data_IF_425399600044
#
_entry.id   IF_425399600044
#
_cell.length_a   1.000
_cell.length_b   1.000
_cell.length_c   1.000
_cell.angle_alpha   90.00
_cell.angle_beta   90.00
_cell.angle_gamma   90.00
#
_symmetry.space_group_name_H-M   'P 1'
#
loop_
_entity.id
_entity.type
_entity.pdbx_description
1 polymer ?
#
# COMPACT_ATOMS: atom_id res chain seq x y z
N UNK A 1 -3.50 -16.81 4.91
CA UNK A 1 -2.59 -15.59 3.67
C UNK A 1 -2.40 -14.52 4.38
N UNK A 2 -1.33 -14.08 3.62
CA UNK A 2 -0.97 -12.61 3.87
C UNK A 2 -0.35 -11.86 2.84
N UNK A 3 -1.44 -10.78 2.45
CA UNK A 3 -1.59 -9.94 1.78
C UNK A 3 -1.27 -8.78 1.73
N UNK A 4 -0.08 -7.94 0.84
CA UNK A 4 0.19 -6.48 1.30
C UNK A 4 -0.18 -6.09 0.14
N UNK A 5 -0.54 -5.35 -0.08
CA UNK A 5 -1.19 -3.94 -1.01
C UNK A 5 -0.26 -2.29 -1.12
N UNK A 6 0.09 -1.77 -2.03
CA UNK A 6 0.95 -0.71 -2.30
C UNK A 6 0.22 -0.30 -3.42
N UNK A 7 -0.70 0.98 -3.22
CA UNK A 7 -1.27 1.75 -4.06
C UNK A 7 -1.05 3.55 -3.41
N UNK A 8 -1.04 4.55 -4.02
CA UNK A 8 -0.86 5.69 -3.61
C UNK A 8 -2.26 6.26 -3.28
N UNK A 9 -3.05 5.80 -4.53
CA UNK A 9 -4.86 6.15 -4.31
C UNK A 9 -4.98 5.49 -3.02
N UNK A 10 -4.70 4.78 -2.49
CA UNK A 10 -5.53 4.59 -1.46
C UNK A 10 -5.47 5.39 0.06
N UNK A 11 -5.19 6.61 -0.73
CA UNK A 11 -5.07 7.92 0.54
C UNK A 11 -6.93 8.44 0.18
N UNK A 12 -7.48 7.53 -0.16
CA UNK A 12 -8.93 8.24 -0.71
C UNK A 12 -9.61 7.31 -0.35
N UNK A 13 -10.62 7.22 0.31
CA UNK A 13 -11.39 5.96 0.45
C UNK A 13 -12.33 5.38 -0.33
N UNK A 14 -12.36 6.29 -1.71
CA UNK A 14 -13.03 5.45 -2.75
C UNK A 14 -12.70 4.74 -3.14
N UNK A 15 -11.29 4.63 -3.46
CA UNK A 15 -10.53 3.23 -3.95
C UNK A 15 -10.21 1.84 -3.27
N UNK A 16 -11.16 1.88 -1.65
CA UNK A 16 -10.50 0.62 -0.86
C UNK A 16 -11.57 -0.16 -0.81
N UNK A 17 -12.87 -0.11 -1.80
CA UNK A 17 -13.66 -0.82 -1.65
C UNK A 17 -13.83 -2.42 -2.09
N UNK A 18 -12.62 -2.54 -3.27
CA UNK A 18 -12.38 -3.85 -3.50
C UNK A 18 -11.66 -4.48 -2.19
N UNK A 19 -10.80 -3.48 -1.57
CA UNK A 19 -9.83 -4.43 -0.72
C UNK A 19 -10.74 -4.91 1.09
N UNK A 20 -11.96 -3.67 0.84
CA UNK A 20 -13.02 -4.51 1.74
C UNK A 20 -13.37 -6.04 1.28
N UNK A 21 -13.68 -5.74 0.38
CA UNK A 21 -14.68 -7.24 0.21
C UNK A 21 -13.32 -8.39 -0.29
N UNK A 22 -12.41 -8.16 -0.40
CA UNK A 22 -11.34 -8.93 -0.29
C UNK A 22 -10.50 -9.44 1.20
N UNK A 23 -10.73 -8.43 2.06
CA UNK A 23 -10.37 -8.71 3.79
C UNK A 23 -11.46 -9.64 4.18
N UNK A 24 -12.93 -9.95 3.60
CA UNK A 24 -13.63 -10.77 4.21
C UNK A 24 -13.21 -12.14 3.96
N UNK A 25 -12.63 -12.16 3.17
CA UNK A 25 -12.33 -13.51 2.56
C UNK A 25 -11.78 -14.40 3.85
N UNK A 26 -11.82 -15.81 3.87
CA UNK A 26 -11.71 -15.85 5.48
C UNK A 26 -10.29 -16.25 5.80
N UNK A 27 -9.35 -16.79 4.55
CA UNK A 27 -7.73 -17.25 4.88
C UNK A 27 -7.04 -16.28 4.21
N UNK A 28 -7.38 -14.61 4.42
CA UNK A 28 -6.56 -13.31 4.23
C UNK A 28 -6.41 -12.25 4.81
N UNK A 29 -5.18 -12.08 5.72
CA UNK A 29 -4.53 -10.83 6.26
C UNK A 29 -4.44 -10.09 5.30
N UNK A 30 -5.05 -8.69 5.65
CA UNK A 30 -4.59 -7.65 4.35
C UNK A 30 -4.06 -6.87 5.14
N UNK A 31 -3.15 -6.55 4.52
CA UNK A 31 -2.09 -5.07 4.97
C UNK A 31 -2.25 -4.28 4.00
N UNK A 32 -2.44 -2.88 3.80
CA UNK A 32 -2.23 -1.66 3.04
C UNK A 32 -1.54 -1.14 3.68
N UNK A 33 -0.01 -0.35 2.40
CA UNK A 33 0.65 0.84 2.86
C UNK A 33 0.13 1.76 2.05
N UNK A 34 0.18 2.70 2.56
CA UNK A 34 -0.30 4.08 2.16
C UNK A 34 0.31 5.00 2.28
N UNK A 35 0.90 6.04 1.24
CA UNK A 35 1.20 7.21 1.53
C UNK A 35 0.76 8.10 2.92
N UNK A 36 1.09 9.02 3.85
CA UNK A 36 0.63 9.67 4.95
C UNK A 36 -0.24 11.09 4.04
N UNK A 37 0.23 11.10 2.95
CA UNK A 37 -0.16 12.19 1.66
C UNK A 37 0.24 12.06 0.54
N UNK A 38 -0.48 12.08 -0.59
CA UNK A 38 0.14 11.96 -1.77
C UNK A 38 -0.45 13.13 -2.67
N UNK A 39 0.71 14.31 -2.63
CA UNK A 39 0.51 15.45 -3.38
C UNK A 39 -0.06 16.29 -2.53
N UNK A 40 -1.48 16.59 -2.85
CA UNK A 40 -2.09 17.93 -1.90
C UNK A 40 -3.03 17.08 -1.22
N UNK A 41 -3.32 15.99 -1.49
CA UNK A 41 -4.31 14.84 -0.49
C UNK A 41 -3.79 14.36 0.57
N UNK A 42 -4.36 14.20 1.74
CA UNK A 42 -4.12 14.06 2.95
C UNK A 42 -4.59 12.19 3.39
N UNK A 43 -4.40 11.44 3.62
CA UNK A 43 -4.90 10.27 3.80
C UNK A 43 -6.18 10.35 4.88
N UNK A 44 -7.42 9.84 4.28
CA UNK A 44 -8.75 10.09 4.98
C UNK A 44 -8.58 9.29 6.09
N UNK A 45 -9.69 9.03 7.41
CA UNK A 45 -9.55 8.82 8.00
C UNK A 45 -11.10 7.77 8.44
N UNK A 46 -11.32 6.94 9.06
CA UNK A 46 -12.48 6.31 8.89
C UNK A 46 -12.92 5.39 8.42
N UNK A 47 -11.60 4.39 8.28
CA UNK A 47 -11.83 3.54 7.25
C UNK A 47 -12.41 1.91 7.96
N UNK A 48 -12.41 0.98 7.39
CA UNK A 48 -13.57 -0.05 8.14
C UNK A 48 -12.17 -0.57 9.00
N UNK A 49 -12.49 -1.81 10.08
CA UNK A 49 -11.21 -2.47 10.80
C UNK A 49 -11.47 -3.41 10.06
N UNK A 50 -11.40 -3.99 8.74
CA UNK A 50 -11.85 -5.46 8.70
C UNK A 50 -9.96 -5.72 7.98
N UNK A 51 -9.13 -4.61 7.65
CA UNK A 51 -7.72 -4.92 7.62
C UNK A 51 -6.81 -3.80 7.87
N UNK A 52 -5.71 -4.12 7.93
CA UNK A 52 -4.81 -2.89 8.68
C UNK A 52 -4.17 -1.88 7.45
N UNK A 53 -3.98 -0.93 8.18
CA UNK A 53 -4.04 0.31 7.06
C UNK A 53 -2.29 1.11 8.17
N UNK A 54 -1.45 0.84 7.15
CA UNK A 54 -0.24 1.17 7.59
C UNK A 54 0.25 2.39 6.69
N UNK A 55 0.15 3.68 7.60
CA UNK A 55 0.52 4.82 7.00
C UNK A 55 1.94 5.43 6.82
N UNK A 56 2.76 5.61 5.90
CA UNK A 56 4.02 5.98 6.30
C UNK A 56 4.42 7.04 5.21
N UNK A 57 5.35 7.71 5.12
CA UNK A 57 5.98 8.64 4.72
C UNK A 57 6.58 8.29 3.18
N UNK A 58 6.79 8.85 2.09
CA UNK A 58 7.43 8.59 0.90
C UNK A 58 7.86 9.80 0.37
N UNK A 59 8.89 9.46 -0.40
CA UNK A 59 9.91 10.78 -0.95
C UNK A 59 9.40 10.80 -2.63
N UNK A 60 9.54 12.14 -3.15
CA UNK A 60 9.02 12.51 -3.93
C UNK A 60 6.91 12.61 -4.14
N UNK A 61 6.34 12.63 -3.35
CA UNK A 61 4.97 12.85 -3.37
C UNK A 61 4.32 13.55 -4.55
N UNK A 62 3.69 12.88 -5.33
CA UNK A 62 3.09 13.12 -6.51
C UNK A 62 3.39 13.39 -7.75
N UNK A 63 4.96 12.70 -7.85
CA UNK A 63 6.00 12.08 -8.46
C UNK A 63 5.55 10.65 -9.42
N UNK A 64 4.26 10.23 -9.90
CA UNK A 64 3.65 9.11 -10.21
C UNK A 64 5.06 7.85 -10.80
N UNK A 65 6.38 8.51 -11.45
CA UNK A 65 7.09 7.42 -11.42
C UNK A 65 7.99 7.46 -10.72
N UNK A 66 8.71 8.63 -9.82
CA UNK A 66 9.98 8.99 -8.98
C UNK A 66 9.32 8.36 -7.41
N UNK A 67 8.28 8.59 -7.21
CA UNK A 67 7.98 8.09 -5.49
C UNK A 67 8.20 7.04 -5.01
N UNK A 68 8.74 7.04 -3.45
CA UNK A 68 9.49 5.34 -3.41
C UNK A 68 9.16 5.63 -2.11
N UNK A 69 9.28 4.48 -1.21
CA UNK A 69 8.79 4.47 0.18
C UNK A 69 9.81 3.91 0.93
N UNK A 70 10.35 4.95 1.47
CA UNK A 70 12.14 4.94 2.26
C UNK A 70 11.77 3.17 3.39
N UNK A 71 10.16 3.25 4.20
CA UNK A 71 10.30 2.13 4.95
C UNK A 71 9.74 0.47 4.67
N UNK A 72 9.71 0.63 3.45
CA UNK A 72 9.23 -0.54 2.70
C UNK A 72 9.91 -1.97 2.91
N UNK A 73 11.07 -2.12 3.21
CA UNK A 73 11.69 -3.24 3.88
C UNK A 73 11.51 -3.26 5.00
N UNK A 74 11.42 -2.69 5.30
CA UNK A 74 10.89 -2.57 6.96
C UNK A 74 10.02 -3.03 7.28
N UNK A 75 8.65 -2.86 6.74
CA UNK A 75 7.64 -3.23 6.75
C UNK A 75 7.40 -4.92 6.14
N UNK A 76 7.87 -4.84 4.79
CA UNK A 76 7.88 -6.50 4.38
C UNK A 76 8.68 -7.41 5.43
N UNK A 77 9.79 -7.42 6.00
CA UNK A 77 10.18 -7.97 6.41
C UNK A 77 9.59 -7.96 8.09
N UNK A 78 8.48 -7.35 8.47
CA UNK A 78 7.90 -7.69 10.11
C UNK A 78 6.61 -8.41 9.61
N UNK A 79 6.46 -8.34 7.91
CA UNK A 79 4.46 -8.63 7.52
C UNK A 79 5.34 -10.01 6.59
N UNK A 80 6.22 -10.54 6.17
CA UNK A 80 6.44 -11.72 5.57
C UNK A 80 5.23 -11.93 4.36
N UNK A 81 4.83 -11.02 3.68
CA UNK A 81 3.75 -11.47 3.25
C UNK A 81 3.75 -12.61 2.04
N UNK A 82 2.70 -13.70 1.70
CA UNK A 82 2.70 -14.00 1.05
C UNK A 82 2.47 -14.07 -0.95
N UNK A 83 1.97 -12.50 -0.40
CA UNK A 83 1.46 -12.02 -2.06
C UNK A 83 1.58 -10.48 -1.70
N UNK A 84 2.76 -10.08 -2.55
CA UNK A 84 2.59 -8.45 -2.61
C UNK A 84 1.95 -8.05 -4.19
N UNK A 85 0.99 -7.65 -3.72
CA UNK A 85 -0.11 -6.71 -4.65
C UNK A 85 0.57 -5.52 -4.91
N UNK A 86 0.94 -4.55 -6.61
CA UNK A 86 1.13 -3.56 -6.37
C UNK A 86 0.43 -2.90 -7.29
N UNK A 87 0.01 -1.81 -7.19
CA UNK A 87 -1.59 -0.98 -8.21
C UNK A 87 -0.59 0.03 -9.00
N UNK A 88 0.83 0.45 -9.03
CA UNK A 88 1.82 1.08 -9.51
C UNK A 88 1.97 0.51 -11.11
N UNK A 89 2.55 2.01 -11.73
CA UNK A 89 2.72 1.52 -12.74
C UNK A 89 4.38 0.70 -13.25
N UNK A 90 4.24 -0.17 -14.09
CA UNK A 90 5.57 -1.25 -13.86
C UNK A 90 6.83 -0.55 -14.29
N UNK A 91 7.05 0.59 -14.59
CA UNK A 91 8.27 1.06 -14.54
C UNK A 91 8.58 2.57 -13.34
N UNK A 92 7.43 2.34 -12.31
CA UNK A 92 7.72 3.12 -11.24
C UNK A 92 8.99 2.88 -10.68
N UNK A 93 9.45 3.58 -9.55
CA UNK A 93 10.42 3.24 -8.90
C UNK A 93 9.40 2.55 -7.71
N UNK A 94 8.73 2.53 -7.63
CA UNK A 94 7.76 2.14 -6.64
C UNK A 94 7.63 0.54 -6.49
N UNK A 95 7.07 0.17 -8.18
CA UNK A 95 7.22 -1.37 -8.75
C UNK A 95 9.04 -2.34 -8.31
N UNK A 96 10.28 -1.51 -9.16
CA UNK A 96 11.31 -1.77 -8.81
C UNK A 96 11.44 -1.76 -7.89
N UNK A 97 11.30 -0.95 -6.79
CA UNK A 97 11.56 -1.25 -4.94
C UNK A 97 10.71 -2.79 -4.56
N UNK A 98 9.57 -2.54 -5.10
CA UNK A 98 8.61 -3.86 -4.12
C UNK A 98 9.00 -5.05 -4.94
N UNK A 99 9.65 -5.11 -6.16
CA UNK A 99 10.07 -6.13 -6.99
C UNK A 99 11.67 -6.94 -6.51
N UNK A 100 12.28 -5.91 -5.98
CA UNK A 100 13.65 -6.06 -5.41
C UNK A 100 13.03 -6.66 -3.98
N UNK A 101 12.45 -6.62 -3.21
CA UNK A 101 11.94 -7.26 -1.83
C UNK A 101 11.50 -8.05 -2.10
N UNK A 102 11.15 -8.35 -3.13
CA UNK A 102 9.94 -9.84 -3.19
C UNK A 102 10.96 -11.30 -3.05
#
# INVERSE_FOLDING_TARGET
MKVLVIWKALVSEAYHKRFIELAKLKDVELTLIVPTRWHKTNLEKGFCNEYKIIPTKIVLSGYNHFHWYPRLEKYVRQIRPDIFHIEEEHYSFVTYQAIKLA
#
